data_IF_956346335325
#
_entry.id   IF_956346335325
#
_cell.length_a   1.000
_cell.length_b   1.000
_cell.length_c   1.000
_cell.angle_alpha   90.00
_cell.angle_beta   90.00
_cell.angle_gamma   90.00
#
_symmetry.space_group_name_H-M   'P 1'
#
loop_
_entity.id
_entity.type
_entity.pdbx_description
1 polymer ?
#
# COMPACT_ATOMS: atom_id res chain seq x y z
N UNK A 1 -18.14 23.40 11.89
CA UNK A 1 -17.05 23.01 11.08
C UNK A 1 -17.11 21.49 10.46
N UNK A 2 -16.80 22.18 9.11
CA UNK A 2 -16.64 20.67 8.42
C UNK A 2 -15.62 20.02 8.10
N UNK A 3 -15.99 18.80 8.95
CA UNK A 3 -15.05 17.42 8.85
C UNK A 3 -14.68 17.49 7.38
N UNK A 4 -13.01 17.87 7.25
CA UNK A 4 -12.52 17.27 5.67
C UNK A 4 -12.35 16.33 5.11
N UNK A 5 -13.57 15.65 4.42
CA UNK A 5 -13.57 14.47 4.23
C UNK A 5 -13.17 13.79 2.98
N UNK A 6 -11.97 14.20 2.37
CA UNK A 6 -10.72 13.61 1.39
C UNK A 6 -10.48 15.14 0.37
N UNK A 7 -8.58 15.24 0.55
CA UNK A 7 -8.56 16.27 -0.64
C UNK A 7 -8.95 16.00 -2.04
N UNK A 8 -9.39 15.40 -2.63
CA UNK A 8 -9.56 15.03 -3.64
C UNK A 8 -11.39 15.44 -4.34
N UNK A 9 -12.26 15.82 -3.21
CA UNK A 9 -13.47 16.50 -3.60
C UNK A 9 -13.40 17.75 -3.71
N UNK A 10 -12.77 18.80 -3.68
CA UNK A 10 -12.60 19.99 -3.50
C UNK A 10 -10.82 20.09 -4.33
N UNK A 11 -10.71 20.82 -5.40
CA UNK A 11 -9.17 20.94 -5.99
C UNK A 11 -8.32 21.49 -5.08
N UNK A 12 -7.89 21.21 -3.64
CA UNK A 12 -6.89 21.86 -2.62
C UNK A 12 -5.93 20.30 -3.14
N UNK A 13 -4.54 21.58 -3.07
CA UNK A 13 -3.22 20.34 -2.82
C UNK A 13 -3.38 19.08 -2.08
N UNK A 14 -3.15 18.03 -2.80
CA UNK A 14 -2.69 16.85 -1.53
C UNK A 14 -1.18 17.16 -0.50
N UNK A 15 -1.20 17.28 0.78
CA UNK A 15 -0.32 17.47 1.15
C UNK A 15 0.99 15.96 1.80
N UNK A 16 1.93 16.69 0.90
CA UNK A 16 3.06 15.58 1.20
C UNK A 16 4.21 15.70 1.99
N UNK A 17 4.38 14.97 2.97
CA UNK A 17 5.61 15.38 3.91
C UNK A 17 6.95 13.94 3.50
N UNK A 18 7.94 14.93 3.31
CA UNK A 18 8.98 14.02 3.04
C UNK A 18 9.83 13.80 4.28
N UNK A 19 10.16 12.90 5.14
CA UNK A 19 10.68 12.66 6.08
C UNK A 19 12.62 12.34 5.65
N UNK A 20 13.36 13.10 5.77
CA UNK A 20 14.77 13.11 5.43
C UNK A 20 15.55 12.98 6.95
N UNK A 21 16.72 11.96 6.53
CA UNK A 21 17.56 11.73 8.05
C UNK A 21 19.01 12.14 7.09
N UNK A 22 19.88 11.85 8.41
CA UNK A 22 21.11 11.84 7.94
C UNK A 22 21.38 11.26 6.84
N UNK A 23 22.13 11.59 5.91
CA UNK A 23 22.96 10.93 4.79
C UNK A 23 22.08 9.80 4.14
N UNK A 24 20.56 10.71 3.63
CA UNK A 24 19.45 9.62 2.87
C UNK A 24 20.21 9.64 1.76
N UNK A 25 19.64 9.32 0.26
CA UNK A 25 20.16 9.19 -0.71
C UNK A 25 19.12 10.09 -1.32
N UNK A 26 20.04 10.67 -1.92
CA UNK A 26 19.98 11.98 -2.82
C UNK A 26 18.13 12.22 -4.03
N UNK A 27 18.60 10.86 -4.61
CA UNK A 27 17.42 10.79 -6.32
C UNK A 27 15.95 10.47 -5.24
N UNK A 28 16.65 9.23 -3.82
CA UNK A 28 15.17 8.68 -3.64
C UNK A 28 14.14 10.05 -3.18
N UNK A 29 14.31 11.14 -2.65
CA UNK A 29 13.85 12.57 -2.13
C UNK A 29 13.82 13.10 -3.64
N UNK A 30 14.75 13.51 -4.42
CA UNK A 30 14.74 14.23 -5.74
C UNK A 30 13.42 13.55 -6.83
N UNK A 31 13.68 12.69 -7.19
CA UNK A 31 12.61 12.01 -7.97
C UNK A 31 11.39 11.92 -7.57
N UNK A 32 11.00 11.52 -6.59
CA UNK A 32 9.47 11.45 -6.16
C UNK A 32 8.78 13.46 -5.95
N UNK A 33 10.05 14.00 -5.27
CA UNK A 33 10.12 15.43 -5.56
C UNK A 33 9.70 16.19 -6.68
N UNK A 34 10.43 15.97 -8.03
CA UNK A 34 10.24 16.20 -8.96
C UNK A 34 8.90 15.60 -9.75
N UNK A 35 8.46 14.54 -9.69
CA UNK A 35 7.12 14.36 -10.02
C UNK A 35 6.11 15.03 -9.61
N UNK A 36 6.12 14.93 -8.35
CA UNK A 36 4.89 15.75 -7.51
C UNK A 36 4.57 17.07 -7.90
N UNK A 37 5.91 17.69 -8.16
CA UNK A 37 5.73 19.15 -8.11
C UNK A 37 5.59 19.46 -9.98
N UNK A 38 5.24 18.96 -10.83
CA UNK A 38 4.63 18.68 -12.30
C UNK A 38 3.42 18.52 -12.62
N UNK A 39 2.74 18.07 -11.23
CA UNK A 39 1.42 17.51 -11.38
C UNK A 39 0.61 18.43 -10.75
N UNK A 40 -0.41 18.07 -11.78
CA UNK A 40 -1.77 19.17 -11.85
C UNK A 40 -3.01 18.77 -11.40
N UNK A 41 -4.04 19.30 -11.14
CA UNK A 41 -5.70 18.69 -11.35
C UNK A 41 -5.92 18.79 -12.57
N UNK A 42 -5.68 19.78 -13.33
CA UNK A 42 -6.23 20.35 -14.71
C UNK A 42 -4.53 20.57 -15.53
N UNK A 43 -4.36 20.04 -16.52
CA UNK A 43 -3.16 19.95 -17.11
C UNK A 43 -3.25 21.23 -17.80
N UNK A 44 -4.15 21.88 -18.64
CA UNK A 44 -4.44 22.94 -19.11
C UNK A 44 -4.19 24.18 -18.12
N UNK A 45 -4.07 24.08 -16.83
CA UNK A 45 -4.11 25.49 -15.62
C UNK A 45 -2.90 25.26 -14.93
N UNK A 46 -2.25 25.87 -15.11
CA UNK A 46 -0.86 26.12 -14.21
C UNK A 46 -0.67 26.17 -12.43
N UNK A 47 -1.78 26.55 -12.27
CA UNK A 47 -1.93 27.41 -10.87
C UNK A 47 -3.18 25.76 -10.24
N UNK A 48 -3.15 25.03 -10.74
CA UNK A 48 -4.00 24.08 -10.13
C UNK A 48 -2.64 22.84 -9.69
N UNK A 49 -2.01 23.22 -9.44
CA UNK A 49 -0.94 22.13 -8.45
C UNK A 49 -1.29 21.10 -7.64
N UNK A 50 -1.44 19.85 -8.06
CA UNK A 50 -2.19 18.77 -7.36
C UNK A 50 -1.57 18.57 -6.21
N UNK A 51 -0.15 18.63 -5.78
CA UNK A 51 0.73 18.21 -4.11
C UNK A 51 1.39 19.36 -4.23
N UNK A 52 0.78 19.39 -2.28
CA UNK A 52 1.89 20.76 -1.73
C UNK A 52 2.85 19.78 -0.77
N UNK A 53 4.21 20.05 -0.85
CA UNK A 53 5.32 19.06 -0.45
C UNK A 53 5.91 20.20 0.80
N UNK A 54 6.28 18.86 2.26
CA UNK A 54 6.84 20.01 3.09
C UNK A 54 8.02 18.74 3.08
N UNK A 55 8.63 19.47 3.66
CA UNK A 55 10.35 18.49 3.72
C UNK A 55 10.73 18.47 5.59
N UNK A 56 10.44 17.53 6.38
CA UNK A 56 10.67 17.68 7.93
C UNK A 56 11.97 16.45 7.52
N UNK A 57 13.30 17.46 8.78
CA UNK A 57 14.13 17.18 9.03
C UNK A 57 14.52 16.94 10.65
N UNK A 58 15.17 16.04 11.40
CA UNK A 58 16.39 16.54 12.89
C UNK A 58 16.73 17.74 12.80
N UNK A 59 17.74 18.07 11.98
CA UNK A 59 18.23 19.28 11.91
C UNK A 59 17.97 20.41 10.25
N UNK A 60 17.84 22.29 10.37
CA UNK A 60 17.61 23.01 9.37
C UNK A 60 18.34 22.46 8.13
N UNK A 61 19.27 21.41 8.41
CA UNK A 61 20.19 21.05 7.07
C UNK A 61 20.79 19.74 7.66
N UNK A 62 20.10 18.83 6.52
CA UNK A 62 20.05 17.37 6.11
C UNK A 62 21.01 17.36 4.98
N UNK A 63 22.19 16.32 5.71
CA UNK A 63 23.55 16.07 4.45
C UNK A 63 22.66 14.85 3.73
N UNK A 64 22.68 15.10 2.24
CA UNK A 64 22.49 13.66 1.71
C UNK A 64 24.04 12.96 1.82
N UNK A 65 23.75 11.55 1.26
CA UNK A 65 24.75 10.81 1.05
C UNK A 65 25.91 10.97 -0.17
N UNK A 66 25.56 11.81 -1.57
CA UNK A 66 26.14 12.49 -2.28
C UNK A 66 27.05 13.51 -1.94
N UNK A 67 26.75 14.11 -0.94
CA UNK A 67 27.17 15.63 0.00
C UNK A 67 26.33 16.43 -0.63
N UNK A 68 25.11 16.85 -1.22
CA UNK A 68 24.25 17.94 -1.28
C UNK A 68 23.36 17.75 0.16
N UNK A 69 23.82 19.23 0.56
CA UNK A 69 22.58 19.88 1.69
C UNK A 69 21.25 20.18 1.35
N UNK A 70 20.30 19.36 1.63
CA UNK A 70 19.06 20.00 1.59
C UNK A 70 18.56 20.86 3.04
N UNK A 71 17.63 22.08 2.29
CA UNK A 71 16.94 22.77 3.62
C UNK A 71 15.72 22.33 4.29
N UNK A 72 15.73 21.40 5.58
CA UNK A 72 14.01 21.21 6.15
C UNK A 72 13.35 22.45 6.22
N UNK A 73 12.03 22.59 5.91
CA UNK A 73 11.73 23.45 6.22
C UNK A 73 10.85 23.15 7.56
N UNK A 74 10.31 22.30 8.29
CA UNK A 74 10.26 21.67 9.60
C UNK A 74 11.11 20.88 10.19
N UNK A 75 10.77 21.14 11.32
CA UNK A 75 11.74 19.90 12.42
C UNK A 75 10.39 18.76 12.27
N UNK A 76 10.91 17.66 12.77
CA UNK A 76 9.97 16.00 13.07
C UNK A 76 9.47 16.64 14.99
N UNK A 77 9.91 17.30 15.48
CA UNK A 77 8.53 17.79 15.81
C UNK A 77 7.39 18.13 15.67
N UNK A 78 7.69 19.13 14.79
CA UNK A 78 6.58 20.08 14.25
C UNK A 78 5.22 19.13 13.29
N UNK A 79 6.44 18.30 12.29
CA UNK A 79 5.89 17.45 11.61
C UNK A 79 5.03 16.14 12.08
N UNK A 80 5.11 16.09 14.05
CA UNK A 80 4.29 15.19 14.71
C UNK A 80 2.98 16.10 15.14
N UNK A 81 3.45 17.22 15.18
CA UNK A 81 2.30 18.61 15.68
C UNK A 81 1.11 18.11 14.57
N UNK A 82 1.63 18.30 13.42
CA UNK A 82 0.71 18.75 12.30
C UNK A 82 0.22 17.53 11.47
N UNK A 83 0.77 16.33 11.81
CA UNK A 83 0.56 14.72 11.37
C UNK A 83 -0.50 14.59 10.74
N UNK A 84 -1.89 15.52 11.37
CA UNK A 84 -3.09 14.80 10.71
C UNK A 84 -3.33 15.56 9.89
N UNK A 85 -2.26 16.64 9.01
CA UNK A 85 -2.64 17.60 8.02
C UNK A 85 -2.07 17.06 7.04
N UNK A 86 -0.97 15.75 6.67
CA UNK A 86 -0.56 15.31 5.70
C UNK A 86 -1.56 14.15 5.26
N UNK A 87 -1.94 13.96 4.22
CA UNK A 87 -1.84 12.85 3.04
C UNK A 87 -1.01 11.82 3.00
N UNK A 88 0.11 12.33 2.34
CA UNK A 88 1.19 11.39 2.13
C UNK A 88 2.04 11.33 2.99
N UNK A 89 3.33 10.54 3.39
CA UNK A 89 4.26 10.64 3.66
C UNK A 89 5.48 9.68 2.96
N UNK A 90 6.48 10.31 2.77
CA UNK A 90 7.55 9.62 1.60
C UNK A 90 8.68 9.46 2.53
N UNK A 91 8.97 7.94 2.90
CA UNK A 91 9.99 7.85 3.21
C UNK A 91 11.20 7.07 2.51
N UNK A 92 12.21 8.34 2.32
CA UNK A 92 13.35 8.12 1.60
C UNK A 92 14.67 7.12 2.29
N UNK A 93 15.50 6.58 1.40
CA UNK A 93 16.49 5.66 1.57
C UNK A 93 17.49 6.28 1.93
N UNK A 94 19.02 5.33 2.15
CA UNK A 94 20.32 5.90 2.44
C UNK A 94 20.44 5.44 3.98
N UNK A 95 21.69 5.45 4.45
CA UNK A 95 22.06 5.65 6.03
C UNK A 95 20.87 4.29 6.71
N UNK A 96 20.59 3.66 6.60
CA UNK A 96 19.44 3.04 7.43
C UNK A 96 19.74 2.19 8.21
N UNK A 97 20.87 1.51 8.16
CA UNK A 97 21.53 0.48 9.12
C UNK A 97 21.83 1.76 10.42
N UNK A 98 22.72 2.42 10.28
CA UNK A 98 22.79 3.69 11.41
C UNK A 98 21.73 4.34 12.04
N UNK A 99 20.20 4.25 11.30
CA UNK A 99 19.27 5.30 11.64
C UNK A 99 18.81 3.84 12.84
N UNK A 100 18.34 2.79 11.67
CA UNK A 100 17.86 1.86 12.46
C UNK A 100 18.55 1.29 14.14
N UNK A 101 19.84 1.44 14.25
CA UNK A 101 20.89 1.47 15.54
C UNK A 101 20.51 2.18 16.37
N UNK A 102 20.36 3.34 15.63
CA UNK A 102 20.00 5.00 16.76
C UNK A 102 18.80 5.04 17.30
N UNK A 103 18.15 4.59 16.38
CA UNK A 103 16.03 4.27 17.19
C UNK A 103 15.84 5.88 16.40
N UNK A 104 16.66 6.37 15.61
CA UNK A 104 16.46 7.80 15.49
C UNK A 104 15.08 8.22 14.01
N UNK A 105 14.82 9.28 13.96
CA UNK A 105 13.86 9.48 12.72
C UNK A 105 14.05 8.67 11.61
N UNK A 106 13.24 8.50 10.70
CA UNK A 106 12.23 8.66 10.62
C UNK A 106 11.75 7.25 11.90
N UNK A 107 11.44 6.82 11.94
CA UNK A 107 11.12 5.61 12.86
C UNK A 107 9.67 5.56 13.17
N UNK A 108 10.00 7.15 14.47
CA UNK A 108 8.47 7.22 15.16
C UNK A 108 7.55 8.09 14.55
N UNK A 109 7.75 9.11 13.45
CA UNK A 109 7.17 9.55 12.53
C UNK A 109 6.26 8.41 11.32
N UNK A 110 6.45 7.22 11.20
CA UNK A 110 6.26 6.11 10.15
C UNK A 110 4.93 5.34 11.25
N UNK A 111 5.78 5.11 12.41
CA UNK A 111 4.78 4.56 13.49
C UNK A 111 3.50 5.40 13.88
N UNK A 112 3.87 6.95 13.93
CA UNK A 112 2.54 7.36 14.11
C UNK A 112 1.63 7.55 13.45
N UNK A 113 2.24 7.85 12.10
CA UNK A 113 1.56 7.70 10.69
C UNK A 113 0.60 6.78 10.08
N UNK A 114 1.15 5.77 10.60
CA UNK A 114 0.34 4.22 10.43
C UNK A 114 -0.96 4.20 11.37
N UNK A 115 -0.77 4.48 12.87
CA UNK A 115 -1.66 4.19 13.88
C UNK A 115 -2.68 5.41 14.04
N UNK A 116 -1.93 6.74 13.06
CA UNK A 116 -3.26 7.50 12.65
C UNK A 116 -3.96 7.04 11.67
N UNK A 117 -3.59 6.58 10.82
CA UNK A 117 -4.40 5.92 9.82
C UNK A 117 -5.71 4.70 10.16
N UNK A 118 -5.19 4.07 11.23
CA UNK A 118 -6.05 3.07 11.91
C UNK A 118 -7.62 3.61 12.89
N UNK A 119 -6.61 4.87 13.47
CA UNK A 119 -7.57 5.94 14.55
C UNK A 119 -8.68 6.60 13.59
N UNK A 120 -8.05 7.55 12.37
CA UNK A 120 -8.79 8.25 11.31
C UNK A 120 -9.17 7.37 10.04
N UNK A 121 -9.33 5.85 9.80
CA UNK A 121 -9.94 5.95 8.44
C UNK A 121 -10.87 6.46 7.48
N UNK A 122 -11.75 7.69 8.30
CA UNK A 122 -12.14 8.65 7.16
C UNK A 122 -11.13 9.12 6.17
N UNK A 123 -10.58 9.82 6.75
CA UNK A 123 -9.11 9.97 5.74
C UNK A 123 -8.58 9.27 5.12
N UNK A 124 -7.97 9.33 3.51
CA UNK A 124 -7.06 8.46 3.09
C UNK A 124 -5.41 8.62 2.94
N UNK A 125 -4.89 7.83 3.25
CA UNK A 125 -3.30 8.07 3.67
C UNK A 125 -2.68 7.18 2.58
N UNK A 126 -1.46 7.72 2.57
CA UNK A 126 -0.27 6.80 1.59
C UNK A 126 0.63 6.97 2.01
N UNK A 127 1.36 5.88 1.96
CA UNK A 127 2.58 5.78 2.81
C UNK A 127 3.93 5.33 1.54
N UNK A 128 4.86 5.77 0.73
CA UNK A 128 5.37 5.29 -0.16
C UNK A 128 6.97 5.70 0.87
N UNK A 129 7.85 4.80 0.53
CA UNK A 129 9.05 4.24 0.94
C UNK A 129 9.46 3.94 -0.33
N UNK A 130 11.32 4.73 -0.70
CA UNK A 130 11.87 4.09 -1.82
C UNK A 130 13.28 3.86 -1.55
N UNK A 131 13.90 2.96 -2.26
CA UNK A 131 14.82 1.91 -1.86
C UNK A 131 14.90 1.15 -0.20
N UNK A 132 16.24 1.56 0.38
CA UNK A 132 16.43 1.15 2.21
C UNK A 132 15.41 1.94 2.90
N UNK A 133 14.70 2.50 2.31
CA UNK A 133 13.31 3.61 3.64
C UNK A 133 12.48 2.08 3.74
N UNK A 134 12.41 1.28 2.81
CA UNK A 134 11.28 0.32 3.19
C UNK A 134 11.96 -0.27 4.12
N UNK A 135 13.39 -0.61 4.97
CA UNK A 135 13.79 -1.29 6.03
C UNK A 135 13.40 -0.83 6.96
N UNK A 136 12.90 0.31 7.21
CA UNK A 136 12.15 1.43 8.24
C UNK A 136 10.82 0.36 8.34
N UNK A 137 9.72 0.54 7.43
CA UNK A 137 8.41 -0.06 7.47
C UNK A 137 8.75 -1.49 7.86
N UNK A 138 9.57 -2.56 7.64
CA UNK A 138 10.00 -3.78 8.27
C UNK A 138 10.44 -3.91 9.72
N UNK A 139 11.35 -3.26 9.92
CA UNK A 139 11.70 -3.13 11.02
C UNK A 139 10.72 -2.52 12.31
N UNK A 140 9.78 -1.86 12.13
CA UNK A 140 8.46 -1.35 12.45
C UNK A 140 7.18 -2.15 12.67
N UNK A 141 7.15 -3.24 11.70
CA UNK A 141 6.32 -4.20 11.28
C UNK A 141 4.91 -3.89 10.39
N UNK A 142 5.28 -2.79 10.08
CA UNK A 142 4.15 -2.14 9.14
C UNK A 142 3.94 -2.80 7.93
N UNK A 143 4.81 -3.64 7.54
CA UNK A 143 4.01 -4.45 6.27
C UNK A 143 3.84 -5.87 6.70
N UNK A 144 3.64 -6.01 7.73
CA UNK A 144 2.75 -7.29 8.30
C UNK A 144 1.79 -8.25 7.38
N UNK A 145 1.85 -8.90 6.63
CA UNK A 145 1.25 -9.63 5.36
C UNK A 145 0.58 -8.66 4.47
N UNK A 146 1.25 -7.62 4.22
CA UNK A 146 1.54 -7.15 2.80
C UNK A 146 2.56 -7.27 1.91
N UNK A 147 2.65 -7.17 0.80
CA UNK A 147 3.87 -7.24 0.28
C UNK A 147 4.19 -6.02 -0.52
N UNK A 148 5.79 -6.38 -0.21
CA UNK A 148 6.79 -5.04 -0.64
C UNK A 148 7.86 -5.69 -0.73
N UNK A 149 8.48 -4.48 -1.44
CA UNK A 149 9.83 -4.83 -2.54
C UNK A 149 10.95 -3.65 -1.59
N UNK A 150 11.98 -4.01 -2.07
CA UNK A 150 13.09 -2.97 -1.14
C UNK A 150 14.00 -2.90 -2.74
N UNK A 151 15.54 -1.92 -2.35
CA UNK A 151 16.81 -1.97 -3.06
C UNK A 151 17.01 -3.40 -3.12
N UNK A 152 17.15 -4.02 -4.78
CA UNK A 152 17.98 -5.77 -4.89
C UNK A 152 18.80 -5.82 -4.41
N UNK A 153 20.31 -4.79 -3.90
CA UNK A 153 21.33 -5.46 -2.71
C UNK A 153 21.03 -5.37 -1.41
N UNK A 154 19.42 -5.33 -0.98
CA UNK A 154 19.64 -5.01 0.42
C UNK A 154 18.45 -6.45 0.68
N UNK A 155 17.17 -6.91 -0.64
CA UNK A 155 16.48 -8.04 -0.29
C UNK A 155 16.82 -8.61 1.28
N UNK A 156 17.75 -9.50 0.92
CA UNK A 156 18.46 -10.40 2.42
C UNK A 156 17.93 -9.74 3.47
N UNK A 157 18.76 -8.51 3.85
CA UNK A 157 18.59 -7.97 4.59
C UNK A 157 17.14 -6.94 5.28
N UNK A 158 16.06 -6.95 3.82
CA UNK A 158 14.92 -6.55 4.26
C UNK A 158 13.82 -7.74 4.70
N UNK A 159 13.87 -9.28 4.09
CA UNK A 159 13.82 -10.52 4.22
C UNK A 159 14.01 -10.86 5.74
N UNK A 160 15.15 -10.65 6.57
CA UNK A 160 15.47 -11.02 7.91
C UNK A 160 14.36 -9.95 8.60
N UNK A 161 14.58 -8.88 8.45
CA UNK A 161 13.88 -7.60 8.94
C UNK A 161 12.35 -7.85 8.91
N UNK A 162 11.59 -8.47 7.79
CA UNK A 162 10.00 -8.64 7.95
C UNK A 162 9.80 -10.12 8.90
N UNK A 163 11.16 -11.21 8.59
CA UNK A 163 10.64 -11.81 9.71
C UNK A 163 10.71 -11.96 11.25
N UNK A 164 11.32 -11.01 11.22
CA UNK A 164 11.75 -10.79 12.79
C UNK A 164 10.57 -9.90 13.47
N UNK A 165 10.28 -9.31 12.63
CA UNK A 165 9.17 -8.77 12.50
C UNK A 165 7.86 -9.56 12.75
N UNK A 166 7.67 -10.31 11.48
CA UNK A 166 6.08 -10.95 12.22
C UNK A 166 6.90 -11.90 13.21
N UNK A 167 7.93 -12.42 14.19
CA UNK A 167 8.43 -13.16 14.78
C UNK A 167 7.64 -12.64 16.12
N UNK A 168 8.31 -11.28 15.90
CA UNK A 168 7.97 -10.16 17.56
C UNK A 168 6.29 -9.75 17.99
N UNK A 169 6.04 -10.05 16.61
CA UNK A 169 4.12 -9.36 16.64
C UNK A 169 3.69 -10.29 16.54
N UNK A 170 3.77 -11.69 16.46
CA UNK A 170 2.90 -12.47 16.50
C UNK A 170 1.92 -12.61 14.78
N UNK A 171 2.72 -11.77 13.97
CA UNK A 171 1.77 -11.46 12.79
C UNK A 171 2.32 -12.06 11.64
N UNK A 172 1.64 -12.20 10.59
CA UNK A 172 2.01 -12.47 9.06
C UNK A 172 3.42 -12.02 8.62
N UNK A 173 3.55 -13.34 7.98
CA UNK A 173 5.05 -12.70 7.04
C UNK A 173 4.98 -11.74 5.89
N UNK A 174 5.39 -10.74 5.72
CA UNK A 174 5.72 -9.65 4.75
C UNK A 174 5.77 -10.93 3.56
N UNK A 175 4.84 -10.48 2.40
CA UNK A 175 5.48 -11.32 1.38
C UNK A 175 6.80 -10.35 0.48
N UNK A 176 7.12 -10.97 -0.25
CA UNK A 176 8.95 -10.08 -0.62
C UNK A 176 8.84 -10.16 -1.93
N UNK A 177 8.62 -9.32 -2.69
CA UNK A 177 8.96 -9.38 -4.28
C UNK A 177 10.28 -9.07 -4.77
N UNK A 178 10.82 -9.69 -5.38
CA UNK A 178 11.98 -9.33 -5.85
C UNK A 178 12.28 -8.73 -7.44
N UNK A 179 11.41 -9.10 -8.29
CA UNK A 179 11.20 -8.56 -9.50
C UNK A 179 10.36 -7.36 -9.94
N UNK A 180 10.06 -6.55 -8.71
CA UNK A 180 9.44 -5.19 -8.96
C UNK A 180 9.74 -4.27 -8.96
N UNK A 181 10.02 -2.86 -9.72
CA UNK A 181 10.27 -1.75 -9.32
C UNK A 181 9.91 -0.83 -8.36
N UNK A 182 8.24 -1.26 -7.96
CA UNK A 182 7.29 -0.59 -6.73
C UNK A 182 6.28 -1.65 -6.59
N UNK A 183 6.07 -1.65 -5.21
CA UNK A 183 5.26 -2.75 -5.15
C UNK A 183 3.87 -2.23 -4.29
N UNK A 184 2.55 -1.82 -4.58
CA UNK A 184 1.25 -1.15 -3.78
C UNK A 184 0.28 -2.56 -3.57
N UNK A 185 0.00 -2.12 -2.13
CA UNK A 185 -1.24 -2.39 -1.16
C UNK A 185 -1.88 -1.16 -0.93
N UNK A 186 -3.23 -2.41 -1.11
CA UNK A 186 -4.55 -1.40 -0.29
C UNK A 186 -4.77 -0.54 -1.74
N UNK A 187 -5.58 -0.61 -2.58
CA UNK A 187 -6.02 0.13 -3.74
C UNK A 187 -6.94 1.08 -3.75
N UNK A 188 -6.60 2.10 -4.58
CA UNK A 188 -8.01 3.25 -4.16
C UNK A 188 -9.22 2.97 -5.00
N UNK A 189 -9.03 1.78 -6.23
CA UNK A 189 -9.95 1.34 -7.09
C UNK A 189 -10.71 0.40 -7.50
N UNK A 190 -11.36 -0.19 -7.76
CA UNK A 190 -12.02 -1.63 -8.15
C UNK A 190 -11.18 -1.59 -9.33
N UNK A 191 -9.95 -2.36 -9.57
CA UNK A 191 -9.46 -2.70 -10.16
C UNK A 191 -11.14 -3.46 -11.19
N UNK A 192 -10.90 -2.97 -12.34
CA UNK A 192 -12.03 -3.03 -13.45
C UNK A 192 -11.32 -4.91 -13.93
N UNK A 193 -12.28 -5.39 -15.16
CA UNK A 193 -11.66 -6.54 -15.44
C UNK A 193 -9.98 -6.47 -15.77
N UNK A 194 -9.19 -7.45 -15.23
CA UNK A 194 -8.00 -8.08 -15.37
C UNK A 194 -7.37 -7.29 -16.35
N UNK A 195 -7.97 -7.61 -17.74
CA UNK A 195 -7.30 -7.04 -19.05
C UNK A 195 -7.64 -5.84 -19.36
N UNK A 196 -8.11 -4.93 -18.60
CA UNK A 196 -8.28 -3.79 -19.17
C UNK A 196 -7.49 -2.46 -17.87
N UNK A 197 -6.70 -3.27 -17.19
CA UNK A 197 -5.91 -2.54 -15.92
C UNK A 197 -4.76 -2.09 -16.54
N UNK A 198 -4.48 -0.86 -16.21
CA UNK A 198 -2.77 -0.64 -16.49
C UNK A 198 -1.82 -0.73 -16.05
N UNK A 199 -2.40 -1.05 -14.40
CA UNK A 199 -1.39 -1.13 -13.51
C UNK A 199 -1.08 -2.56 -13.17
N UNK A 200 -1.38 -3.96 -13.50
CA UNK A 200 -1.28 -5.04 -13.66
C UNK A 200 -0.46 -5.76 -14.54
N UNK A 201 0.92 -6.19 -14.18
CA UNK A 201 1.75 -6.88 -15.36
C UNK A 201 1.61 -7.93 -14.98
N UNK A 202 1.54 -8.53 -16.38
CA UNK A 202 1.34 -10.10 -16.57
C UNK A 202 2.98 -10.27 -16.67
N UNK A 203 2.99 -12.00 -16.95
CA UNK A 203 4.28 -12.38 -16.89
C UNK A 203 4.51 -12.71 -18.84
N UNK A 204 3.35 -12.35 -19.18
CA UNK A 204 2.85 -12.64 -20.76
C UNK A 204 2.58 -10.93 -21.09
N UNK A 205 3.39 -9.81 -21.13
CA UNK A 205 3.16 -8.42 -21.61
C UNK A 205 4.82 -8.09 -21.91
N UNK A 206 5.62 -9.44 -22.52
CA UNK A 206 6.26 -9.21 -23.96
C UNK A 206 5.73 -9.26 -25.16
N UNK A 207 5.77 -7.53 -25.61
CA UNK A 207 5.41 -7.09 -26.75
C UNK A 207 3.53 -7.62 -27.40
N UNK A 208 2.86 -6.54 -27.20
CA UNK A 208 1.67 -6.78 -27.68
C UNK A 208 0.78 -5.10 -27.84
N UNK A 209 1.05 -4.51 -28.87
CA UNK A 209 0.12 -3.64 -29.27
C UNK A 209 -0.95 -3.42 -28.64
N UNK A 210 -1.54 -2.95 -27.97
CA UNK A 210 -2.84 -2.66 -27.88
C UNK A 210 -3.89 -1.98 -28.54
N UNK A 211 -4.70 -2.75 -29.16
CA UNK A 211 -5.63 -2.02 -29.92
C UNK A 211 -6.98 -1.81 -29.35
N UNK A 212 -6.99 -0.95 -28.14
CA UNK A 212 -7.71 -0.82 -27.37
C UNK A 212 -7.93 0.61 -27.58
N UNK A 213 -9.15 1.00 -27.52
CA UNK A 213 -10.24 2.33 -28.03
C UNK A 213 -9.78 3.42 -27.18
N UNK A 214 -9.07 4.28 -27.11
CA UNK A 214 -8.65 5.37 -26.16
C UNK A 214 -9.98 6.13 -25.72
N UNK A 215 -10.05 5.51 -24.55
CA UNK A 215 -11.13 6.04 -23.37
C UNK A 215 -12.32 5.20 -23.18
N UNK A 216 -12.27 4.48 -22.41
CA UNK A 216 -13.57 3.57 -21.39
C UNK A 216 -13.76 4.37 -20.57
N UNK A 217 -15.06 5.09 -20.55
CA UNK A 217 -16.08 6.02 -19.74
C UNK A 217 -15.78 5.07 -18.48
N UNK A 218 -15.59 3.63 -18.09
CA UNK A 218 -15.46 2.94 -17.30
C UNK A 218 -14.82 3.25 -16.09
N UNK A 219 -13.25 3.43 -16.40
CA UNK A 219 -12.10 4.22 -16.00
C UNK A 219 -12.17 5.63 -15.30
N UNK A 220 -13.19 6.10 -16.15
CA UNK A 220 -13.27 7.75 -15.56
C UNK A 220 -14.23 8.06 -14.25
N UNK A 221 -15.37 6.51 -14.01
CA UNK A 221 -16.06 6.45 -12.89
C UNK A 221 -15.18 5.39 -11.59
N UNK A 222 -14.10 4.68 -12.05
CA UNK A 222 -13.64 4.17 -10.79
C UNK A 222 -13.13 5.01 -9.75
N UNK A 223 -12.44 6.13 -10.51
CA UNK A 223 -11.94 7.12 -9.76
C UNK A 223 -12.82 7.86 -8.64
N UNK A 224 -14.05 7.92 -8.65
CA UNK A 224 -15.25 8.56 -8.15
C UNK A 224 -16.01 7.45 -7.12
N UNK A 225 -15.46 5.87 -7.45
CA UNK A 225 -16.32 5.22 -6.32
C UNK A 225 -15.30 5.37 -5.11
N UNK A 226 -16.25 6.08 -4.44
CA UNK A 226 -15.48 6.25 -2.70
C UNK A 226 -15.94 4.76 -2.15
N UNK A 227 -14.78 3.77 -1.95
CA UNK A 227 -14.40 3.09 -1.13
C UNK A 227 -15.19 3.25 0.43
N UNK A 228 -16.18 1.92 1.03
CA UNK A 228 -16.55 2.31 1.79
C UNK A 228 -15.70 2.74 3.14
N UNK A 229 -15.61 3.72 4.27
CA UNK A 229 -15.21 4.01 5.19
C UNK A 229 -15.03 2.56 6.16
N UNK A 230 -16.06 1.87 6.13
CA UNK A 230 -16.45 0.56 6.47
C UNK A 230 -15.58 -0.56 5.81
N UNK A 231 -15.01 -1.02 4.66
CA UNK A 231 -14.15 -1.91 3.89
C UNK A 231 -12.80 -1.03 4.24
N UNK A 232 -12.86 0.16 4.53
CA UNK A 232 -11.57 0.43 4.54
C UNK A 232 -10.77 0.36 6.26
N UNK A 233 -11.94 0.55 7.12
CA UNK A 233 -11.80 -0.04 8.41
C UNK A 233 -11.23 -1.46 8.94
N UNK A 234 -11.98 -2.23 7.32
CA UNK A 234 -11.86 -3.73 7.85
C UNK A 234 -10.41 -4.20 7.51
N UNK A 235 -10.09 -3.34 6.51
CA UNK A 235 -8.68 -3.49 6.09
C UNK A 235 -7.60 -3.32 7.12
N UNK A 236 -6.33 -4.12 6.47
CA UNK A 236 -5.29 -4.30 7.10
C UNK A 236 -4.53 -2.35 7.50
N UNK A 237 -3.71 -1.72 8.61
CA UNK A 237 -3.29 -0.44 8.93
C UNK A 237 -4.84 0.39 8.66
N UNK A 238 -5.92 0.43 8.88
CA UNK A 238 -7.10 0.91 8.50
C UNK A 238 -6.97 1.54 7.24
N UNK A 239 -6.68 0.37 6.60
CA UNK A 239 -6.68 0.98 4.67
C UNK A 239 -5.69 1.96 4.55
N UNK A 240 -4.68 1.83 5.05
CA UNK A 240 -3.41 2.47 4.95
C UNK A 240 -3.10 2.52 3.42
N UNK A 241 -2.78 3.09 2.46
CA UNK A 241 -1.63 2.77 1.43
C UNK A 241 -0.28 2.36 1.69
N UNK A 242 -0.32 1.59 1.43
CA UNK A 242 1.33 1.45 1.71
C UNK A 242 2.09 0.98 0.17
N UNK A 243 3.32 1.66 -0.59
CA UNK A 243 4.07 1.95 -1.71
C UNK A 243 5.44 1.39 -1.26
N UNK A 244 5.98 0.62 -1.64
CA UNK A 244 6.92 0.58 -1.30
C UNK A 244 8.29 0.15 -2.91
N UNK A 245 8.86 1.38 -3.66
CA UNK A 245 9.61 1.49 -4.52
C UNK A 245 11.24 0.62 -4.24
N UNK A 246 11.56 -0.52 -4.69
CA UNK A 246 12.88 -1.02 -4.74
C UNK A 246 14.20 -0.12 -5.07
N UNK A 247 14.34 0.29 -6.29
CA UNK A 247 15.77 0.84 -6.44
C UNK A 247 15.35 2.25 -6.53
N UNK A 248 16.52 3.11 -6.58
CA UNK A 248 16.95 4.51 -6.32
C UNK A 248 16.07 5.16 -7.27
N UNK A 249 15.75 4.68 -8.97
CA UNK A 249 15.31 5.10 -9.88
C UNK A 249 13.53 4.84 -9.98
N UNK A 250 13.17 4.07 -9.15
CA UNK A 250 11.78 3.19 -8.94
C UNK A 250 11.19 4.30 -8.22
N UNK A 251 11.60 5.36 -7.39
CA UNK A 251 10.90 6.10 -6.74
C UNK A 251 10.19 6.90 -7.59
N UNK A 252 10.89 7.37 -8.77
CA UNK A 252 10.09 8.25 -9.62
C UNK A 252 8.96 7.27 -10.46
N UNK A 253 8.82 6.18 -10.35
CA UNK A 253 7.65 5.37 -11.42
C UNK A 253 6.70 4.97 -10.44
N UNK A 254 7.04 4.76 -9.02
CA UNK A 254 6.22 4.94 -8.02
C UNK A 254 5.52 6.00 -7.59
N UNK A 255 5.82 7.49 -7.77
CA UNK A 255 5.42 8.76 -7.59
C UNK A 255 4.40 8.81 -8.92
N UNK A 256 5.20 8.49 -10.04
CA UNK A 256 4.26 8.48 -11.13
C UNK A 256 2.61 7.87 -10.57
N UNK A 257 2.63 6.73 -10.58
CA UNK A 257 1.40 5.74 -9.91
C UNK A 257 0.42 6.76 -8.93
N UNK A 258 1.35 7.31 -7.77
CA UNK A 258 0.30 7.39 -6.59
C UNK A 258 -0.21 9.15 -7.52
N UNK A 259 0.28 9.84 -8.35
CA UNK A 259 -0.32 11.21 -9.00
C UNK A 259 -1.02 10.19 -10.00
N UNK A 260 -1.57 9.19 -10.85
CA UNK A 260 -2.49 8.77 -11.52
C UNK A 260 -3.43 8.01 -10.33
N UNK A 261 -3.42 7.65 -9.00
CA UNK A 261 -4.36 6.95 -8.62
C UNK A 261 -4.64 8.47 -7.57
N UNK A 262 -4.03 9.44 -7.14
CA UNK A 262 -4.87 10.33 -6.57
C UNK A 262 -5.32 11.35 -7.08
N UNK A 263 -4.88 12.07 -8.71
CA UNK A 263 -5.35 12.83 -9.42
C UNK A 263 -5.56 12.41 -10.57
N UNK A 264 -4.99 11.91 -11.55
CA UNK A 264 -5.58 11.04 -12.90
C UNK A 264 -4.65 10.85 -13.54
N UNK A 265 -4.95 9.71 -14.31
CA UNK A 265 -3.78 9.01 -15.28
C UNK A 265 -3.25 9.74 -16.36
N UNK A 266 -3.72 11.20 -16.81
CA UNK A 266 -3.71 11.77 -17.58
C UNK A 266 -2.76 12.76 -17.04
N UNK A 267 -2.73 13.13 -16.30
CA UNK A 267 -1.53 14.12 -15.24
C UNK A 267 -0.50 13.26 -14.73
N UNK A 268 -0.45 12.08 -14.92
CA UNK A 268 0.83 11.08 -14.40
C UNK A 268 1.49 11.16 -15.89
N UNK A 269 0.88 10.76 -17.07
CA UNK A 269 1.07 10.68 -18.28
C UNK A 269 2.14 11.97 -19.05
N UNK A 270 1.27 13.26 -18.59
CA UNK A 270 2.40 14.06 -18.83
C UNK A 270 3.13 14.89 -18.02
N UNK A 271 3.38 14.38 -16.64
CA UNK A 271 4.31 14.73 -15.74
C UNK A 271 5.25 14.26 -16.21
N UNK A 272 5.19 12.60 -16.79
CA UNK A 272 6.11 11.47 -17.56
C UNK A 272 6.77 11.75 -18.68
N UNK A 273 5.71 12.84 -19.39
CA UNK A 273 6.32 13.57 -20.56
C UNK A 273 7.08 14.75 -20.43
N UNK A 274 6.62 15.48 -19.50
CA UNK A 274 7.58 16.71 -19.27
C UNK A 274 9.29 16.37 -18.46
N UNK A 275 8.96 15.51 -17.23
CA UNK A 275 10.11 14.42 -17.26
C UNK A 275 11.05 13.72 -17.88
N UNK A 276 10.41 13.67 -19.54
CA UNK A 276 11.28 12.78 -20.60
C UNK A 276 11.12 11.36 -19.76
N UNK A 277 10.66 11.12 -18.93
CA UNK A 277 10.09 9.93 -17.91
C UNK A 277 10.12 8.66 -18.86
N UNK A 278 10.69 7.43 -18.81
CA UNK A 278 10.05 5.91 -19.69
C UNK A 278 9.26 5.47 -18.20
N UNK A 279 8.23 6.03 -17.99
CA UNK A 279 7.08 5.30 -16.83
C UNK A 279 7.20 3.53 -16.87
N UNK A 280 7.98 2.77 -16.34
CA UNK A 280 7.75 1.44 -15.77
C UNK A 280 7.13 1.20 -14.80
N UNK A 281 5.95 0.62 -15.15
CA UNK A 281 4.55 0.22 -14.06
C UNK A 281 5.01 -0.85 -12.78
N UNK A 282 4.94 -0.70 -11.62
CA UNK A 282 5.22 -2.03 -10.70
C UNK A 282 4.11 -3.46 -10.61
N UNK A 283 3.76 -3.91 -9.23
CA UNK A 283 3.22 -4.87 -8.95
C UNK A 283 2.11 -4.39 -7.86
N UNK A 284 1.12 -4.50 -8.21
CA UNK A 284 -0.28 -4.37 -7.67
C UNK A 284 -0.69 -5.18 -7.25
N UNK A 285 -0.94 -5.49 -6.13
CA UNK A 285 -1.73 -6.47 -4.62
C UNK A 285 -3.11 -5.65 -4.42
N UNK A 286 -3.60 -6.76 -4.64
CA UNK A 286 -4.99 -6.70 -4.25
C UNK A 286 -5.23 -7.12 -2.39
N UNK A 287 -5.86 -6.64 -1.89
CA UNK A 287 -5.71 -6.64 -0.76
C UNK A 287 -7.13 -7.96 0.00
N UNK A 288 -7.50 -8.48 -0.59
CA UNK A 288 -8.36 -9.36 -0.70
C UNK A 288 -8.71 -10.47 -1.49
N UNK A 289 -7.44 -11.29 -1.29
CA UNK A 289 -7.33 -12.62 -2.19
C UNK A 289 -8.22 -13.58 -1.75
N UNK A 290 -9.83 -13.10 -2.19
CA UNK A 290 -10.95 -13.96 -2.54
C UNK A 290 -11.04 -15.01 -3.00
N UNK A 291 -10.04 -15.16 -4.15
CA UNK A 291 -9.92 -16.16 -5.19
C UNK A 291 -9.40 -17.65 -4.23
N UNK A 292 -8.45 -17.33 -3.32
CA UNK A 292 -7.62 -18.13 -2.59
C UNK A 292 -8.89 -18.75 -1.91
N UNK A 293 -10.06 -18.71 -0.97
CA UNK A 293 -11.30 -19.30 -0.99
C UNK A 293 -11.84 -20.29 -1.93
N UNK A 294 -11.81 -19.55 -3.15
CA UNK A 294 -12.89 -20.42 -4.34
C UNK A 294 -11.62 -21.53 -5.30
N UNK A 295 -10.61 -21.29 -5.17
CA UNK A 295 -9.50 -22.35 -5.37
C UNK A 295 -9.55 -23.42 -4.15
N UNK A 296 -9.63 -23.17 -2.87
CA UNK A 296 -9.83 -24.20 -2.10
C UNK A 296 -11.10 -24.89 -2.37
N UNK A 297 -12.33 -24.20 -2.36
CA UNK A 297 -13.76 -24.96 -2.94
C UNK A 297 -13.31 -25.63 -4.32
N UNK A 298 -12.10 -25.25 -4.99
CA UNK A 298 -12.62 -26.13 -6.25
C UNK A 298 -11.67 -27.10 -5.79
N UNK A 299 -10.17 -27.35 -5.34
CA UNK A 299 -9.64 -28.10 -5.14
C UNK A 299 -10.20 -29.22 -3.98
N UNK A 300 -11.25 -28.57 -2.96
CA UNK A 300 -11.95 -29.72 -2.29
C UNK A 300 -12.86 -30.43 -2.87
N UNK A 301 -13.52 -29.81 -3.58
CA UNK A 301 -14.55 -30.65 -4.96
C UNK A 301 -14.31 -31.63 -5.57
N UNK A 302 -12.98 -31.27 -6.14
CA UNK A 302 -12.03 -32.28 -6.86
C UNK A 302 -11.74 -33.50 -6.42
N UNK A 303 -11.30 -33.31 -5.00
CA UNK A 303 -10.85 -34.27 -3.80
C UNK A 303 -12.25 -34.81 -3.69
N UNK A 304 -13.34 -34.47 -3.22
CA UNK A 304 -14.72 -34.72 -3.22
C UNK A 304 -15.01 -36.07 -3.94
N UNK A 305 -15.16 -35.98 -5.33
CA UNK A 305 -15.07 -36.30 -6.75
C UNK A 305 -14.20 -37.73 -6.42
N UNK A 306 -12.69 -37.27 -6.69
CA UNK A 306 -11.76 -38.34 -6.46
C UNK A 306 -12.28 -39.03 -5.50
N UNK A 307 -12.33 -38.79 -4.03
CA UNK A 307 -13.20 -40.09 -3.23
C UNK A 307 -14.34 -41.07 -3.86
N UNK A 308 -14.91 -39.88 -4.09
CA UNK A 308 -16.56 -40.87 -5.01
C UNK A 308 -16.13 -42.07 -6.12
N UNK A 309 -15.50 -41.53 -6.63
CA UNK A 309 -15.32 -42.80 -8.02
C UNK A 309 -13.64 -43.74 -7.41
N UNK A 310 -12.83 -43.19 -6.54
CA UNK A 310 -11.96 -43.74 -5.85
C UNK A 310 -12.00 -44.66 -5.15
N UNK A 311 -12.83 -44.73 -4.23
CA UNK A 311 -13.03 -45.44 -3.41
C UNK A 311 -13.04 -46.50 -3.08
N UNK A 312 -12.48 -47.55 -2.46
CA UNK A 312 -12.45 -49.11 -2.91
C UNK A 312 -13.89 -49.76 -2.57
N UNK A 313 -13.77 -50.66 -3.58
CA UNK A 313 -15.53 -51.22 -3.80
C UNK A 313 -15.54 -52.42 -2.53
N UNK A 314 -16.32 -52.60 -2.06
CA UNK A 314 -16.80 -53.92 -0.68
C UNK A 314 -18.35 -53.14 0.11
N UNK A 315 -18.04 -53.85 0.98
CA UNK A 315 -19.71 -53.78 2.39
C UNK A 315 -19.55 -52.08 2.92
N UNK A 316 -18.42 -51.78 2.88
CA UNK A 316 -17.44 -50.41 3.67
C UNK A 316 -17.78 -49.35 2.73
N UNK A 317 -17.82 -49.74 1.07
CA UNK A 317 -17.64 -48.62 0.38
C UNK A 317 -18.45 -47.17 0.51
N UNK A 318 -19.28 -47.07 0.98
CA UNK A 318 -20.23 -45.89 1.24
C UNK A 318 -19.59 -45.04 2.31
N UNK A 319 -19.01 -46.29 3.97
CA UNK A 319 -18.43 -45.62 4.73
C UNK A 319 -17.04 -44.55 4.30
N UNK A 320 -16.72 -45.22 3.34
CA UNK A 320 -15.23 -44.18 2.99
C UNK A 320 -15.43 -43.26 1.96
N UNK A 321 -16.48 -43.35 1.21
CA UNK A 321 -17.11 -42.28 0.99
C UNK A 321 -17.44 -40.88 1.46
N UNK A 322 -18.64 -41.49 2.24
CA UNK A 322 -18.87 -40.55 3.36
C UNK A 322 -18.01 -39.84 4.15
N UNK A 323 -16.62 -40.80 4.81
CA UNK A 323 -16.09 -40.08 5.48
C UNK A 323 -14.88 -39.59 5.07
N UNK A 324 -14.74 -39.41 3.75
CA UNK A 324 -13.40 -38.56 3.46
C UNK A 324 -14.57 -37.11 2.77
N UNK A 325 -15.27 -37.36 1.97
CA UNK A 325 -16.06 -35.97 2.02
C UNK A 325 -16.45 -34.88 3.00
N UNK A 326 -16.39 -35.89 4.23
CA UNK A 326 -16.81 -35.36 5.40
C UNK A 326 -15.37 -34.59 5.54
N UNK A 327 -14.70 -35.64 5.89
CA UNK A 327 -13.64 -35.28 6.41
C UNK A 327 -12.72 -33.90 5.64
N UNK A 328 -12.73 -33.74 4.32
CA UNK A 328 -12.48 -32.49 3.25
C UNK A 328 -13.03 -31.23 3.70
N UNK A 329 -14.19 -31.43 3.64
CA UNK A 329 -15.63 -30.43 3.52
C UNK A 329 -14.94 -29.95 5.33
N UNK A 330 -14.80 -30.65 6.36
CA UNK A 330 -14.43 -30.10 7.85
C UNK A 330 -13.42 -28.89 7.28
N UNK A 331 -12.34 -29.91 7.29
CA UNK A 331 -11.00 -29.11 6.89
C UNK A 331 -11.20 -27.56 6.14
N UNK A 332 -11.75 -28.07 5.01
CA UNK A 332 -12.03 -26.50 4.19
C UNK A 332 -12.83 -25.14 4.96
N UNK A 333 -13.71 -25.83 5.28
CA UNK A 333 -14.78 -25.03 6.29
C UNK A 333 -14.22 -24.24 7.38
N UNK A 334 -13.31 -25.07 8.20
CA UNK A 334 -12.77 -24.57 9.52
C UNK A 334 -11.29 -24.02 9.15
N UNK A 335 -10.81 -23.83 7.73
CA UNK A 335 -9.60 -22.73 7.23
C UNK A 335 -10.43 -22.05 7.21
N UNK A 336 -11.36 -21.91 5.89
CA UNK A 336 -12.46 -20.63 5.16
C UNK A 336 -13.28 -19.99 6.47
N UNK A 337 -13.42 -20.67 7.48
CA UNK A 337 -14.25 -19.71 8.77
C UNK A 337 -12.88 -18.89 9.28
N UNK A 338 -11.99 -19.38 9.54
CA UNK A 338 -11.06 -18.40 10.07
C UNK A 338 -10.20 -18.17 9.21
N UNK A 339 -10.11 -17.99 8.23
CA UNK A 339 -9.68 -17.02 6.99
C UNK A 339 -10.74 -15.85 6.91
N UNK A 340 -11.76 -16.06 6.99
CA UNK A 340 -12.92 -15.01 7.00
C UNK A 340 -13.19 -14.03 7.91
N UNK A 341 -13.15 -14.91 9.28
CA UNK A 341 -12.76 -14.28 10.72
C UNK A 341 -11.44 -13.42 10.78
N UNK A 342 -10.45 -13.71 9.92
CA UNK A 342 -9.19 -13.10 10.30
C UNK A 342 -9.13 -12.00 8.90
N UNK A 343 -10.33 -11.76 8.09
CA UNK A 343 -10.25 -10.97 7.38
C UNK A 343 -11.70 -9.65 7.58
N UNK A 344 -12.38 -9.91 8.82
CA UNK A 344 -12.55 -9.56 9.47
C UNK A 344 -13.16 -9.42 11.26
N UNK A 345 -11.89 -9.06 11.37
CA UNK A 345 -11.74 -9.28 13.19
C UNK A 345 -12.91 -9.14 13.54
N UNK A 346 -13.70 -9.73 13.94
CA UNK A 346 -14.70 -9.88 15.09
C UNK A 346 -14.90 -8.13 15.87
N UNK A 347 -16.12 -7.54 15.28
CA UNK A 347 -16.33 -6.53 15.95
C UNK A 347 -16.41 -6.39 17.32
N UNK A 348 -15.69 -5.57 17.78
CA UNK A 348 -15.37 -4.61 19.07
C UNK A 348 -16.79 -4.55 19.83
N UNK A 349 -17.13 -5.54 21.18
CA UNK A 349 -18.33 -4.79 21.45
C UNK A 349 -18.42 -3.11 21.55
N UNK A 350 -18.99 -2.66 21.09
CA UNK A 350 -19.28 -1.18 21.55
C UNK A 350 -20.15 -0.95 22.44
N UNK A 351 -19.66 -0.53 23.95
CA UNK A 351 -20.70 -0.65 24.79
C UNK A 351 -21.67 0.81 24.30
N UNK A 352 -22.98 0.15 24.21
CA UNK A 352 -24.04 0.54 23.66
C UNK A 352 -24.61 1.81 24.87
N UNK A 353 -23.42 2.33 25.91
CA UNK A 353 -23.95 2.43 27.51
C UNK A 353 -23.35 3.93 27.37
N UNK A 354 -22.98 4.85 26.38
CA UNK A 354 -22.97 6.27 26.97
C UNK A 354 -23.80 7.03 26.07
N UNK A 355 -24.82 7.81 26.74
CA UNK A 355 -25.63 8.40 26.46
C UNK A 355 -25.11 9.90 25.93
N UNK A 356 -25.32 10.01 24.55
CA UNK A 356 -25.57 11.50 24.18
C UNK A 356 -25.75 12.83 24.42
N UNK A 357 -25.68 12.83 25.85
CA UNK A 357 -26.77 13.99 26.33
C UNK A 357 -25.96 15.10 27.10
N UNK A 358 -24.17 15.65 26.94
CA UNK A 358 -23.68 16.99 27.35
C UNK A 358 -22.82 16.70 26.55
N UNK A 359 -22.47 17.27 25.58
CA UNK A 359 -21.77 17.84 24.41
C UNK A 359 -22.01 19.53 23.73
N UNK A 360 -23.26 20.07 24.81
CA UNK A 360 -23.63 21.44 24.49
C UNK A 360 -24.05 22.19 25.87
N UNK A 361 -22.95 22.54 26.76
CA UNK A 361 -22.63 23.50 27.60
C UNK A 361 -21.40 23.46 27.90
#
# INVERSE_FOLDING_TARGET
>A
MAASTSAVADAEPISVLFALHEKFDLLDFTGPLEAFTWSQHDIKNPDTKAFDITVAGAEPRVLSNQGVIIGSQVSFKEAHERLEEFDVLVVVGGNTEAILKSKAEPLDIIKKFSELQKSNPARERSLLSVCTGSLFLAQLGVLAGLSATTHPDYLTTFENLCSQAATRELDERTDVIDDARYVVNNLRFDLGDEDDNPYIRRKSDGRRPSNARKGSISLKGSNSRRESIARRAAMRLGGLRVITAGGISAGIDAALYMIGAMVSEESAEEVARIMQWTWTKGVVVDGLDVWSIFIGLFVVVCMSVGAWFLSPKGENQVLWRSSLILAFTCCYLMWAITFLAQLHPLIEPRRSDLRAAFLHQ
#
